data_IF_434635752900
#
_entry.id   IF_434635752900
#
_cell.length_a   1.000
_cell.length_b   1.000
_cell.length_c   1.000
_cell.angle_alpha   90.00
_cell.angle_beta   90.00
_cell.angle_gamma   90.00
#
_symmetry.space_group_name_H-M   'P 1'
#
loop_
_entity.id
_entity.type
_entity.pdbx_description
1 polymer ?
#
# COMPACT_ATOMS: atom_id res chain seq x y z
N UNK A 1 -33.87 48.58 17.11
CA UNK A 1 -33.34 48.09 15.58
C UNK A 1 -33.24 46.90 15.29
N UNK A 2 -33.50 45.99 14.52
CA UNK A 2 -33.52 44.62 14.82
C UNK A 2 -32.73 44.12 13.59
N UNK A 3 -31.17 43.45 13.35
CA UNK A 3 -30.63 43.45 12.66
C UNK A 3 -31.11 41.36 12.19
N UNK A 4 -31.69 41.60 11.36
CA UNK A 4 -32.03 39.70 10.50
C UNK A 4 -30.58 39.35 9.66
N UNK A 5 -30.08 38.36 9.84
CA UNK A 5 -29.47 36.99 9.64
C UNK A 5 -29.72 36.34 8.54
N UNK A 6 -29.24 36.62 7.34
CA UNK A 6 -30.33 35.44 5.81
C UNK A 6 -29.41 34.24 5.96
N UNK A 7 -29.68 33.23 6.32
CA UNK A 7 -28.87 32.04 5.89
C UNK A 7 -28.79 31.54 5.02
N UNK A 8 -27.87 31.84 4.39
CA UNK A 8 -28.10 31.25 2.64
C UNK A 8 -27.62 29.82 2.99
N UNK A 9 -28.55 28.63 2.82
CA UNK A 9 -28.46 27.42 2.14
C UNK A 9 -28.12 27.32 1.03
N UNK A 10 -26.77 26.74 0.96
CA UNK A 10 -26.27 26.16 -0.44
C UNK A 10 -26.76 24.96 -0.44
N UNK A 11 -27.51 24.84 -2.04
CA UNK A 11 -27.72 23.40 -2.13
C UNK A 11 -26.97 22.97 -2.78
N UNK A 12 -26.11 21.76 -2.39
CA UNK A 12 -24.86 20.77 -3.27
C UNK A 12 -25.70 19.86 -4.23
N UNK A 13 -25.37 20.14 -5.32
CA UNK A 13 -25.97 19.41 -7.02
C UNK A 13 -25.65 17.57 -6.93
N UNK A 14 -25.63 16.52 -6.21
CA UNK A 14 -25.53 15.09 -6.70
C UNK A 14 -25.41 15.29 -7.91
N UNK A 15 -24.79 15.02 -8.50
CA UNK A 15 -24.35 14.49 -9.61
C UNK A 15 -24.43 12.99 -9.80
N UNK A 16 -25.65 12.52 -9.95
CA UNK A 16 -25.50 10.66 -10.26
C UNK A 16 -24.63 10.03 -11.18
N UNK A 17 -23.65 9.72 -11.15
CA UNK A 17 -22.84 9.14 -12.75
C UNK A 17 -23.52 8.20 -12.74
N UNK A 18 -24.11 8.06 -13.65
CA UNK A 18 -24.65 6.85 -13.98
C UNK A 18 -23.57 5.78 -14.74
N UNK A 19 -23.05 4.58 -14.21
CA UNK A 19 -22.44 3.92 -14.67
C UNK A 19 -23.27 2.86 -15.76
N UNK A 20 -22.31 2.88 -16.81
CA UNK A 20 -22.80 2.12 -18.07
C UNK A 20 -22.35 0.71 -17.54
N UNK A 21 -22.65 -0.50 -17.14
CA UNK A 21 -22.10 -1.65 -17.52
C UNK A 21 -22.15 -2.45 -18.77
N UNK A 22 -21.05 -1.93 -19.33
CA UNK A 22 -20.42 -2.69 -20.52
C UNK A 22 -20.24 -4.38 -19.83
N UNK A 23 -21.40 -5.42 -20.93
CA UNK A 23 -21.12 -6.92 -20.44
C UNK A 23 -19.63 -7.28 -20.79
N UNK A 24 -19.08 -8.41 -19.66
CA UNK A 24 -18.31 -8.91 -19.75
C UNK A 24 -17.54 -9.72 -20.38
N UNK A 25 -16.47 -9.67 -21.62
CA UNK A 25 -17.14 -10.90 -22.79
C UNK A 25 -16.69 -12.56 -22.20
N UNK A 26 -17.16 -13.62 -22.20
CA UNK A 26 -16.98 -14.96 -21.66
C UNK A 26 -15.47 -15.57 -22.31
N UNK A 27 -14.98 -15.98 -21.22
CA UNK A 27 -13.72 -16.67 -20.88
C UNK A 27 -14.37 -18.18 -21.48
N UNK A 28 -13.13 -18.07 -22.48
CA UNK A 28 -13.09 -19.13 -23.11
C UNK A 28 -12.42 -20.07 -22.40
N UNK A 29 -12.37 -21.56 -22.60
CA UNK A 29 -12.20 -21.93 -21.55
C UNK A 29 -10.45 -22.68 -22.28
N UNK A 30 -9.41 -22.28 -21.24
CA UNK A 30 -7.82 -22.59 -21.83
C UNK A 30 -7.75 -24.14 -21.39
N UNK A 31 -7.26 -24.84 -22.42
CA UNK A 31 -6.82 -25.75 -21.28
C UNK A 31 -5.65 -26.37 -21.16
N UNK A 32 -5.73 -27.28 -19.70
CA UNK A 32 -4.93 -27.43 -19.23
C UNK A 32 -3.87 -28.46 -18.79
N UNK A 33 -3.31 -28.82 -20.18
CA UNK A 33 -2.25 -29.72 -20.34
C UNK A 33 -0.75 -29.21 -20.77
N UNK A 34 0.00 -28.56 -19.79
CA UNK A 34 0.85 -28.13 -19.71
C UNK A 34 1.40 -28.44 -18.51
N UNK A 35 2.37 -29.59 -18.15
CA UNK A 35 2.65 -29.86 -17.28
C UNK A 35 4.17 -29.40 -16.59
N UNK A 36 4.22 -28.38 -15.26
CA UNK A 36 5.46 -27.58 -15.32
C UNK A 36 6.27 -28.25 -14.81
N UNK A 37 7.94 -28.28 -14.98
CA UNK A 37 8.65 -29.02 -14.48
C UNK A 37 8.83 -28.33 -13.09
N UNK A 38 8.89 -29.43 -12.26
CA UNK A 38 9.06 -29.06 -10.27
C UNK A 38 10.59 -28.52 -10.16
N UNK A 39 10.76 -27.50 -9.53
CA UNK A 39 12.39 -27.26 -9.66
C UNK A 39 12.25 -28.19 -8.32
N UNK A 40 13.92 -29.42 -8.62
CA UNK A 40 14.56 -29.48 -7.82
C UNK A 40 15.01 -29.20 -6.63
N UNK A 41 14.49 -29.75 -5.02
CA UNK A 41 15.07 -28.99 -4.35
C UNK A 41 16.54 -28.66 -3.92
N UNK A 42 17.05 -27.10 -3.52
CA UNK A 42 17.75 -26.60 -2.98
C UNK A 42 17.08 -26.02 -1.72
N UNK A 43 17.09 -26.72 -0.66
CA UNK A 43 16.86 -26.46 0.50
C UNK A 43 17.36 -25.13 0.82
N UNK A 44 16.49 -24.20 1.17
CA UNK A 44 17.46 -22.54 1.36
C UNK A 44 17.05 -22.95 3.07
N UNK A 45 18.85 -22.53 2.96
CA UNK A 45 18.98 -22.67 4.83
C UNK A 45 18.22 -21.75 5.43
N UNK A 46 17.47 -22.22 5.92
CA UNK A 46 16.34 -21.17 6.74
C UNK A 46 17.30 -20.25 7.92
N UNK A 47 17.09 -19.27 7.92
CA UNK A 47 17.59 -18.49 9.16
C UNK A 47 18.12 -17.29 8.72
N UNK A 48 18.22 -16.46 7.03
CA UNK A 48 18.65 -15.71 6.65
C UNK A 48 18.29 -14.48 6.25
N UNK A 49 16.57 -14.99 5.62
CA UNK A 49 15.47 -13.28 5.16
C UNK A 49 15.27 -12.09 5.99
N UNK A 50 14.83 -13.01 7.31
CA UNK A 50 13.54 -12.44 7.65
C UNK A 50 14.41 -10.97 8.46
N UNK A 51 15.36 -10.34 8.31
CA UNK A 51 16.57 -8.68 8.48
C UNK A 51 15.90 -7.73 7.89
N UNK A 52 15.05 -7.80 6.32
CA UNK A 52 15.17 -6.33 6.27
C UNK A 52 14.82 -5.24 6.73
N UNK A 53 13.09 -5.28 7.11
CA UNK A 53 12.93 -3.74 7.54
C UNK A 53 13.34 -3.67 8.80
N UNK A 54 13.56 -4.96 9.47
CA UNK A 54 13.58 -4.54 11.29
C UNK A 54 15.57 -4.33 11.42
N UNK A 55 16.41 -4.82 10.21
CA UNK A 55 18.00 -4.19 10.30
C UNK A 55 18.07 -2.89 9.87
N UNK A 56 17.01 -2.34 9.06
CA UNK A 56 17.17 -1.14 8.11
C UNK A 56 16.88 0.19 9.24
N UNK A 57 15.28 -0.15 9.60
CA UNK A 57 14.55 1.11 10.23
C UNK A 57 14.48 0.45 12.11
N UNK A 58 15.30 -0.53 11.97
CA UNK A 58 15.65 -0.65 13.88
C UNK A 58 13.86 -1.14 14.14
N UNK A 59 13.26 -1.08 13.48
CA UNK A 59 11.03 -2.16 14.02
C UNK A 59 10.76 -2.27 12.72
N UNK A 60 9.97 -3.38 12.51
CA UNK A 60 8.62 -3.55 12.30
C UNK A 60 8.19 -1.58 10.80
N UNK A 61 7.87 -2.24 9.90
CA UNK A 61 7.32 -1.26 9.40
C UNK A 61 5.45 -1.50 9.87
N UNK A 62 5.34 -0.79 10.68
CA UNK A 62 3.44 -0.49 11.10
C UNK A 62 3.04 0.77 10.26
N UNK A 63 2.22 0.59 8.90
CA UNK A 63 2.24 1.48 7.93
C UNK A 63 0.47 1.84 7.95
N UNK A 64 -0.30 2.90 7.81
CA UNK A 64 -1.20 3.72 7.49
C UNK A 64 -1.28 4.19 5.94
N UNK A 65 -2.14 3.84 5.43
CA UNK A 65 -2.72 4.20 4.00
C UNK A 65 -3.42 5.40 4.38
N UNK A 66 -3.23 6.78 4.45
CA UNK A 66 -3.81 8.05 4.31
C UNK A 66 -4.55 8.44 3.18
N UNK A 67 -5.89 7.81 2.38
CA UNK A 67 -6.71 8.46 1.65
C UNK A 67 -6.81 9.59 1.55
N UNK A 68 -7.32 9.75 2.26
CA UNK A 68 -8.34 11.50 2.56
C UNK A 68 -7.24 12.38 3.15
N UNK A 69 -6.42 13.40 2.25
CA UNK A 69 -5.65 14.40 3.64
C UNK A 69 -6.22 15.40 4.45
N UNK A 70 -7.81 15.06 4.36
CA UNK A 70 -8.08 15.81 5.41
C UNK A 70 -8.49 15.12 6.74
N UNK A 71 -8.35 13.72 6.76
CA UNK A 71 -9.05 12.74 7.80
C UNK A 71 -7.60 13.50 9.09
N UNK A 72 -7.84 13.70 10.26
CA UNK A 72 -7.02 13.50 11.22
C UNK A 72 -6.82 12.33 11.61
N UNK A 73 -5.43 11.68 11.82
CA UNK A 73 -4.97 10.51 11.72
C UNK A 73 -4.37 10.00 13.39
N UNK A 74 -4.40 11.08 13.92
CA UNK A 74 -3.37 12.21 15.28
C UNK A 74 -3.85 10.55 16.19
N UNK A 75 -5.09 10.27 16.62
CA UNK A 75 -5.93 9.29 17.02
C UNK A 75 -5.51 8.24 17.31
N UNK A 76 -5.61 7.67 15.64
CA UNK A 76 -5.40 6.59 15.03
C UNK A 76 -4.28 5.81 15.53
N UNK A 77 -3.03 6.68 14.84
CA UNK A 77 -1.81 6.67 15.11
C UNK A 77 -1.38 6.15 16.54
N UNK A 78 -1.71 7.30 17.18
CA UNK A 78 -1.60 6.87 18.95
C UNK A 78 -1.91 5.64 19.42
N UNK A 79 -3.01 5.60 19.24
CA UNK A 79 -3.79 3.86 19.83
C UNK A 79 -3.39 3.01 18.84
N UNK A 80 -2.60 2.75 17.56
CA UNK A 80 -2.57 1.66 17.15
C UNK A 80 -1.33 1.76 16.57
N UNK A 81 0.07 2.95 17.46
CA UNK A 81 1.67 2.86 16.98
C UNK A 81 1.83 2.30 15.78
N UNK A 82 0.98 3.20 14.87
CA UNK A 82 1.50 3.85 13.36
C UNK A 82 3.26 4.20 13.37
N UNK A 83 3.91 3.75 12.80
CA UNK A 83 4.97 4.50 12.21
C UNK A 83 5.40 4.81 11.12
N UNK A 84 4.40 4.66 10.16
CA UNK A 84 4.63 5.18 8.68
C UNK A 84 3.30 5.29 8.30
N UNK A 85 3.51 6.22 7.51
CA UNK A 85 2.29 6.63 6.44
C UNK A 85 2.71 6.15 5.27
N UNK A 86 1.56 5.93 4.21
CA UNK A 86 1.13 5.88 2.88
C UNK A 86 0.46 7.62 2.45
N UNK A 87 1.23 8.10 1.44
CA UNK A 87 0.55 9.37 1.61
C UNK A 87 -0.42 9.24 0.05
N UNK A 88 -1.66 10.15 -0.20
CA UNK A 88 -2.02 10.32 -1.55
C UNK A 88 -1.58 11.81 -2.04
N UNK A 89 -0.75 11.96 -2.06
CA UNK A 89 -0.21 13.78 -2.48
C UNK A 89 -0.73 13.64 -3.99
N UNK A 90 -1.18 14.53 -4.73
CA UNK A 90 -1.56 14.91 -5.81
C UNK A 90 -0.45 14.87 -6.88
N UNK A 91 -0.75 14.95 -7.80
CA UNK A 91 0.62 15.37 -9.17
C UNK A 91 1.16 16.41 -8.54
N UNK A 92 2.32 16.59 -8.87
CA UNK A 92 3.12 18.19 -9.00
C UNK A 92 2.63 19.12 -9.81
N UNK A 93 1.80 20.07 -9.30
CA UNK A 93 1.83 21.20 -9.64
C UNK A 93 2.36 22.64 -9.26
N UNK A 94 3.41 22.14 -8.71
CA UNK A 94 4.33 23.56 -8.10
C UNK A 94 3.89 24.14 -6.14
N UNK A 95 3.47 23.12 -5.84
CA UNK A 95 3.15 22.75 -4.21
C UNK A 95 4.57 22.57 -3.55
N UNK A 96 4.50 23.78 -2.15
CA UNK A 96 5.62 23.49 -1.49
C UNK A 96 5.77 22.49 -0.59
N UNK A 97 6.66 21.88 -0.22
CA UNK A 97 6.98 20.72 0.79
C UNK A 97 5.57 20.69 2.14
N UNK A 98 5.77 22.09 2.76
CA UNK A 98 4.93 22.08 3.80
C UNK A 98 3.19 22.03 3.52
N UNK A 99 3.03 21.92 1.81
CA UNK A 99 1.50 21.77 1.99
C UNK A 99 1.51 20.40 1.12
N UNK A 100 2.47 19.28 1.46
CA UNK A 100 2.08 18.21 1.12
C UNK A 100 1.59 17.40 2.20
N UNK A 101 1.05 16.20 1.79
CA UNK A 101 -0.14 15.63 2.63
C UNK A 101 1.31 14.38 3.48
N UNK A 102 2.79 14.80 2.99
CA UNK A 102 4.12 13.59 3.34
C UNK A 102 4.27 14.65 4.78
N UNK A 103 4.63 15.82 4.35
CA UNK A 103 4.85 17.10 5.11
C UNK A 103 3.96 16.81 6.70
N UNK A 104 2.94 16.90 6.74
CA UNK A 104 1.58 16.94 7.59
C UNK A 104 1.38 15.91 8.39
N UNK A 105 1.39 14.78 7.71
CA UNK A 105 1.86 13.32 8.36
C UNK A 105 2.94 13.00 9.21
N UNK A 106 3.92 13.74 8.64
CA UNK A 106 5.27 13.99 10.17
C UNK A 106 5.37 14.25 10.80
N UNK A 107 4.35 15.79 10.68
CA UNK A 107 4.04 16.39 12.13
C UNK A 107 3.06 15.50 12.97
N UNK A 108 2.96 14.36 12.93
CA UNK A 108 1.76 13.32 13.72
C UNK A 108 2.92 12.60 14.91
N UNK A 109 2.31 12.84 15.80
CA UNK A 109 3.59 12.10 16.96
C UNK A 109 3.56 10.30 16.85
N UNK A 110 4.80 9.53 16.84
CA UNK A 110 5.25 8.45 16.15
C UNK A 110 5.25 7.97 15.15
N UNK A 111 4.83 9.18 14.31
CA UNK A 111 4.81 9.14 12.68
C UNK A 111 6.78 8.77 12.45
N UNK A 112 7.19 8.21 11.76
CA UNK A 112 8.64 8.43 11.44
C UNK A 112 9.16 8.66 9.85
N UNK A 113 7.96 7.88 9.12
CA UNK A 113 8.51 7.51 7.96
C UNK A 113 7.47 8.30 6.81
N UNK A 114 7.73 8.38 6.20
CA UNK A 114 5.97 8.32 4.53
C UNK A 114 7.01 7.60 3.38
N UNK A 115 5.88 7.13 2.67
CA UNK A 115 5.73 6.70 0.90
C UNK A 115 5.01 7.28 0.76
N UNK A 116 5.28 8.05 -0.47
CA UNK A 116 3.96 8.69 -1.45
C UNK A 116 3.94 8.14 -2.21
N UNK A 117 3.35 7.78 -3.22
CA UNK A 117 2.78 7.14 -4.49
C UNK A 117 2.98 7.82 -5.88
N UNK A 118 2.93 7.07 -6.73
CA UNK A 118 2.69 7.86 -7.70
C UNK A 118 1.18 6.60 -8.03
N UNK A 119 0.21 7.60 -8.84
CA UNK A 119 -1.41 7.01 -8.69
C UNK A 119 -1.12 6.45 -10.14
N UNK A 120 -2.68 5.97 -10.17
CA UNK A 120 -3.19 5.37 -11.66
C UNK A 120 -3.65 6.24 -12.87
N UNK A 121 -3.42 6.39 -13.89
CA UNK A 121 -3.43 7.10 -14.81
C UNK A 121 -5.04 6.99 -15.02
N UNK A 122 -6.19 5.96 -14.97
CA UNK A 122 -7.06 5.23 -15.06
C UNK A 122 -8.58 6.58 -13.99
N UNK A 123 -7.20 7.24 -12.60
CA UNK A 123 -8.30 8.37 -12.04
C UNK A 123 -7.23 9.70 -12.13
N UNK A 124 -7.06 9.54 -13.63
CA UNK A 124 -6.66 11.19 -14.29
C UNK A 124 -5.16 11.70 -14.22
N UNK A 125 -4.70 10.75 -13.35
CA UNK A 125 -2.93 11.23 -13.66
C UNK A 125 -2.55 11.24 -15.64
N UNK A 126 -1.75 11.67 -15.53
CA UNK A 126 -1.23 12.29 -17.06
C UNK A 126 0.17 11.39 -17.04
N UNK A 127 0.84 10.79 -17.97
CA UNK A 127 2.61 10.15 -17.83
C UNK A 127 3.00 11.52 -17.61
N UNK A 128 2.97 12.60 -17.90
CA UNK A 128 3.65 14.18 -17.73
C UNK A 128 3.80 14.57 -16.26
N UNK A 129 2.82 14.41 -15.77
CA UNK A 129 2.41 14.87 -14.04
C UNK A 129 3.17 13.75 -13.35
N UNK A 130 3.36 12.58 -13.63
CA UNK A 130 3.97 11.32 -12.76
C UNK A 130 5.32 11.52 -13.34
N UNK A 131 6.02 11.71 -14.43
CA UNK A 131 7.60 12.04 -14.05
C UNK A 131 7.79 13.11 -13.52
N UNK A 132 7.14 14.31 -13.56
CA UNK A 132 7.34 15.42 -12.40
C UNK A 132 7.28 15.31 -11.38
N UNK A 133 6.21 14.58 -10.36
CA UNK A 133 5.85 14.23 -9.08
C UNK A 133 7.05 13.37 -9.22
N UNK A 134 7.19 12.10 -9.95
CA UNK A 134 8.27 10.53 -9.37
C UNK A 134 9.73 11.92 -9.11
N UNK A 135 10.46 12.81 -9.99
CA UNK A 135 11.41 13.61 -9.96
C UNK A 135 11.09 14.59 -8.86
N UNK A 136 9.96 15.20 -8.63
CA UNK A 136 10.16 16.21 -6.90
C UNK A 136 10.01 15.40 -5.45
N UNK A 137 9.18 13.88 -5.77
CA UNK A 137 9.56 13.31 -4.80
C UNK A 137 11.23 13.15 -4.74
N UNK A 138 11.45 12.27 -5.30
CA UNK A 138 13.06 12.14 -6.07
C UNK A 138 13.71 12.77 -4.88
N UNK A 139 13.42 14.43 -5.29
CA UNK A 139 14.70 15.61 -4.81
C UNK A 139 14.09 15.87 -3.63
N UNK A 140 12.85 16.10 -2.76
CA UNK A 140 12.41 15.73 -1.41
C UNK A 140 13.22 15.07 -0.71
N UNK A 141 13.35 13.95 -1.04
CA UNK A 141 13.79 12.28 -0.73
C UNK A 141 15.16 12.45 -0.54
N UNK A 142 16.03 13.15 -0.97
CA UNK A 142 17.30 13.75 -0.74
C UNK A 142 17.65 14.64 0.65
N UNK A 143 16.50 15.89 0.92
CA UNK A 143 15.92 16.40 1.47
C UNK A 143 15.62 16.01 3.08
N UNK A 144 14.83 15.42 2.83
CA UNK A 144 14.16 14.47 3.99
C UNK A 144 14.01 12.91 3.97
N UNK A 145 14.75 12.48 5.39
CA UNK A 145 15.52 11.18 5.14
C UNK A 145 14.04 10.16 5.56
N UNK A 146 12.86 10.99 6.05
CA UNK A 146 11.77 10.34 6.38
C UNK A 146 10.91 9.70 5.48
N UNK A 147 11.41 10.37 4.37
CA UNK A 147 10.90 9.61 2.83
C UNK A 147 11.59 8.63 2.24
N UNK A 148 10.94 7.25 2.80
CA UNK A 148 11.95 6.16 2.74
C UNK A 148 11.70 5.24 1.72
N UNK A 149 10.34 5.87 0.64
CA UNK A 149 10.36 5.17 -0.78
C UNK A 149 9.45 5.77 -1.45
N UNK A 150 9.04 5.50 -2.68
CA UNK A 150 8.13 5.76 -3.70
C UNK A 150 7.21 4.17 -3.88
N UNK A 151 5.88 4.59 -4.16
CA UNK A 151 5.02 3.40 -4.19
C UNK A 151 4.28 3.46 -5.76
N UNK A 152 4.61 2.35 -6.63
CA UNK A 152 3.95 2.12 -7.70
C UNK A 152 2.41 1.57 -7.52
N UNK A 153 1.62 2.51 -7.51
CA UNK A 153 0.33 1.87 -7.17
C UNK A 153 -0.34 1.11 -8.54
N UNK A 154 -0.99 -0.17 -8.22
CA UNK A 154 -1.39 -0.73 -9.11
C UNK A 154 -1.27 -1.08 -10.32
N UNK A 155 0.63 -1.08 -10.37
CA UNK A 155 1.52 -0.98 -11.59
C UNK A 155 0.92 -2.24 -12.76
N UNK A 156 1.02 -3.37 -12.27
CA UNK A 156 0.38 -4.58 -13.12
C UNK A 156 -0.92 -4.25 -13.37
N UNK A 157 -2.13 -3.45 -13.12
CA UNK A 157 -3.16 -3.50 -13.10
C UNK A 157 -3.54 -2.47 -14.64
N UNK A 158 -2.20 -1.29 -14.42
CA UNK A 158 -2.29 -0.08 -15.32
C UNK A 158 -1.57 -0.64 -16.55
N UNK A 159 -1.35 -1.69 -16.46
CA UNK A 159 -0.72 -2.54 -17.95
C UNK A 159 -1.81 -3.41 -18.45
N UNK A 160 -2.43 -4.07 -17.41
CA UNK A 160 -3.03 -5.27 -18.15
C UNK A 160 -4.52 -4.24 -18.70
N UNK A 161 -4.86 -3.48 -17.99
CA UNK A 161 -5.80 -2.47 -18.15
C UNK A 161 -5.41 -1.46 -19.75
N UNK A 162 -4.68 -1.51 -20.31
CA UNK A 162 -3.99 -0.79 -21.50
C UNK A 162 -3.96 1.07 -20.47
N UNK A 163 -3.84 1.50 -19.48
CA UNK A 163 -3.84 2.82 -18.80
C UNK A 163 -2.32 3.70 -19.26
N UNK A 164 -1.62 2.13 -18.67
CA UNK A 164 -0.08 2.45 -19.18
C UNK A 164 0.41 1.70 -19.57
N UNK A 165 1.81 1.52 -20.40
CA UNK A 165 2.39 0.61 -20.86
C UNK A 165 4.26 0.56 -20.19
N UNK A 166 4.30 -0.21 -20.01
CA UNK A 166 5.52 -0.97 -19.19
C UNK A 166 6.63 0.19 -19.50
N UNK A 167 6.81 0.57 -21.01
CA UNK A 167 7.64 1.67 -20.96
C UNK A 167 7.92 2.95 -20.12
N UNK A 168 6.40 3.25 -19.85
CA UNK A 168 5.97 4.71 -19.71
C UNK A 168 6.37 4.14 -17.96
N UNK A 169 6.05 3.39 -17.33
CA UNK A 169 6.50 2.54 -15.99
C UNK A 169 8.19 2.72 -15.45
N UNK A 170 8.80 2.60 -16.97
CA UNK A 170 10.07 2.52 -16.86
C UNK A 170 10.81 3.98 -17.09
N UNK A 171 9.79 5.07 -17.51
CA UNK A 171 10.42 6.49 -18.07
C UNK A 171 10.09 7.11 -16.70
N UNK A 172 9.16 6.20 -15.58
CA UNK A 172 9.24 7.50 -14.20
C UNK A 172 10.05 7.09 -13.36
N UNK A 173 10.16 5.20 -13.65
CA UNK A 173 11.61 5.00 -12.70
C UNK A 173 12.05 5.61 -13.05
N UNK A 174 13.10 5.93 -14.50
CA UNK A 174 14.00 6.54 -14.82
C UNK A 174 14.41 7.91 -14.29
N UNK A 175 13.04 8.20 -14.00
CA UNK A 175 13.06 9.99 -13.54
C UNK A 175 13.54 9.53 -11.75
N UNK A 176 13.11 8.94 -11.31
CA UNK A 176 13.39 8.89 -10.23
C UNK A 176 14.86 8.19 -10.12
N UNK A 177 15.72 7.44 -10.45
CA UNK A 177 16.53 6.75 -10.76
C UNK A 177 17.70 8.00 -10.74
N UNK A 178 17.27 9.28 -11.88
CA UNK A 178 18.12 10.19 -12.36
C UNK A 178 18.57 11.16 -11.01
N UNK A 179 17.59 11.33 -10.35
CA UNK A 179 17.58 12.06 -8.90
C UNK A 179 18.40 11.73 -7.95
N UNK A 180 17.38 10.52 -7.23
CA UNK A 180 17.89 9.76 -6.29
C UNK A 180 18.15 7.82 -6.28
N UNK A 181 19.33 7.39 -7.09
CA UNK A 181 19.66 6.17 -7.42
C UNK A 181 18.70 5.00 -6.04
N UNK A 182 18.98 5.87 -4.82
CA UNK A 182 18.74 5.04 -3.67
C UNK A 182 17.55 5.21 -2.79
N UNK A 183 16.54 5.67 -3.52
CA UNK A 183 15.12 5.89 -2.81
C UNK A 183 14.48 4.50 -3.46
N UNK A 184 13.88 3.99 -2.25
CA UNK A 184 13.69 2.59 -2.84
C UNK A 184 11.89 2.50 -3.15
N UNK A 185 11.87 1.81 -4.04
CA UNK A 185 10.74 1.39 -5.09
C UNK A 185 9.82 0.23 -4.28
N UNK A 186 8.60 0.74 -4.25
CA UNK A 186 7.62 0.19 -3.62
C UNK A 186 6.65 -0.60 -4.48
N UNK A 187 6.09 -1.70 -4.77
CA UNK A 187 5.13 -2.34 -5.65
C UNK A 187 4.30 -3.30 -4.72
N UNK A 188 3.27 -3.77 -5.65
CA UNK A 188 2.10 -4.25 -4.87
C UNK A 188 2.07 -5.69 -5.73
N UNK A 189 1.49 -7.01 -4.99
CA UNK A 189 1.66 -8.26 -4.99
C UNK A 189 0.05 -8.70 -4.71
N UNK A 190 0.03 -9.07 -5.73
CA UNK A 190 -1.77 -9.34 -5.72
C UNK A 190 -1.88 -10.85 -6.15
N UNK A 191 -1.62 -11.89 -5.26
CA UNK A 191 -2.07 -13.39 -5.45
C UNK A 191 -2.88 -14.04 -6.33
N UNK A 192 -4.03 -13.79 -6.03
CA UNK A 192 -5.43 -13.87 -6.42
C UNK A 192 -5.62 -12.84 -8.09
N UNK A 193 -4.38 -12.59 -8.45
CA UNK A 193 -4.56 -11.92 -9.81
C UNK A 193 -3.19 -12.70 -11.16
N UNK A 194 -2.95 -13.42 -10.36
CA UNK A 194 -1.64 -14.17 -11.12
C UNK A 194 -0.29 -13.67 -11.39
N UNK A 195 0.15 -12.23 -10.33
CA UNK A 195 1.06 -11.52 -10.37
C UNK A 195 1.97 -12.62 -9.88
N UNK A 196 1.72 -13.39 -9.24
CA UNK A 196 2.44 -14.60 -8.79
C UNK A 196 3.68 -15.11 -9.55
N UNK A 197 2.75 -14.92 -11.40
CA UNK A 197 4.05 -15.57 -12.15
C UNK A 197 4.69 -14.54 -12.86
N UNK A 198 4.84 -12.74 -12.35
CA UNK A 198 5.41 -12.00 -13.42
C UNK A 198 6.58 -11.87 -12.17
N UNK A 199 7.69 -11.55 -13.04
CA UNK A 199 9.11 -11.09 -12.24
C UNK A 199 9.04 -9.75 -13.18
N UNK A 200 9.12 -8.25 -12.13
CA UNK A 200 9.36 -7.08 -12.44
C UNK A 200 10.85 -7.11 -13.13
N UNK A 201 10.98 -6.52 -14.40
CA UNK A 201 12.26 -6.24 -15.21
C UNK A 201 13.08 -5.28 -14.63
N UNK A 202 12.45 -4.40 -13.16
CA UNK A 202 13.32 -3.32 -12.49
C UNK A 202 13.66 -3.07 -11.49
N UNK A 203 14.79 -2.85 -11.05
CA UNK A 203 14.85 -2.82 -9.36
C UNK A 203 14.43 -2.12 -8.07
N UNK A 204 13.55 -2.81 -7.43
CA UNK A 204 12.68 -2.41 -6.53
C UNK A 204 13.25 -3.17 -5.27
N UNK A 205 12.77 -2.70 -3.77
CA UNK A 205 13.31 -2.81 -2.62
C UNK A 205 12.10 -3.35 -2.33
N UNK A 206 11.00 -2.94 -2.15
CA UNK A 206 9.70 -3.61 -1.42
C UNK A 206 8.53 -3.92 -2.23
N UNK A 207 7.55 -4.93 -1.59
CA UNK A 207 6.56 -5.23 -2.00
C UNK A 207 5.66 -5.32 -1.12
N UNK A 208 4.33 -4.69 -1.18
CA UNK A 208 2.94 -5.14 -0.56
C UNK A 208 2.36 -6.90 -0.79
N UNK A 209 2.58 -7.30 0.05
CA UNK A 209 1.39 -8.86 -0.48
C UNK A 209 0.09 -8.10 0.08
N UNK A 210 -0.66 -7.99 -1.04
CA UNK A 210 -1.95 -8.23 -0.81
C UNK A 210 -3.02 -8.91 -0.80
N UNK A 211 -2.96 -9.73 0.49
CA UNK A 211 -4.09 -10.78 0.79
C UNK A 211 -5.28 -10.34 1.42
N UNK A 212 -5.80 -9.23 0.58
CA UNK A 212 -7.16 -8.27 0.63
C UNK A 212 -8.29 -9.17 0.59
N UNK A 213 -8.54 -10.15 0.45
CA UNK A 213 -9.51 -11.48 0.14
C UNK A 213 -9.62 -12.33 1.08
N UNK A 214 -10.56 -12.17 1.99
CA UNK A 214 -10.34 -12.72 3.28
C UNK A 214 -10.30 -14.76 2.96
N UNK A 215 -10.82 -15.30 1.37
CA UNK A 215 -10.33 -16.18 0.91
C UNK A 215 -9.14 -16.31 0.83
N UNK A 216 -8.34 -15.48 -0.41
CA UNK A 216 -6.85 -15.68 -0.06
C UNK A 216 -5.78 -16.10 1.64
N UNK A 217 -6.34 -15.91 2.83
CA UNK A 217 -6.04 -16.43 4.18
C UNK A 217 -5.69 -17.96 4.30
N UNK A 218 -6.90 -18.47 3.57
CA UNK A 218 -6.73 -20.21 3.33
C UNK A 218 -5.48 -20.67 2.56
N UNK A 219 -4.95 -20.49 1.99
CA UNK A 219 -3.00 -20.58 1.60
C UNK A 219 -2.01 -19.72 1.61
N UNK A 220 -2.90 -18.70 2.56
CA UNK A 220 -1.88 -17.53 3.22
C UNK A 220 -0.03 -18.08 3.41
N UNK A 221 0.61 -19.31 3.84
CA UNK A 221 1.93 -19.54 3.85
C UNK A 221 2.33 -19.60 2.46
N UNK A 222 1.18 -20.18 1.90
CA UNK A 222 1.67 -20.63 0.14
C UNK A 222 1.81 -19.38 -0.18
N UNK A 223 0.90 -18.48 -0.52
CA UNK A 223 1.35 -17.19 -1.22
C UNK A 223 2.68 -16.23 -0.51
N UNK A 224 2.35 -16.61 1.25
CA UNK A 224 3.71 -15.63 1.79
C UNK A 224 4.59 -16.33 1.27
N UNK A 225 5.13 -17.95 1.33
CA UNK A 225 5.91 -18.90 1.00
C UNK A 225 6.68 -18.10 -0.89
N UNK A 226 5.69 -18.22 -1.70
CA UNK A 226 5.44 -17.78 -3.22
C UNK A 226 6.57 -16.25 -2.93
N UNK A 227 5.77 -15.54 -2.71
CA UNK A 227 6.23 -13.83 -2.67
C UNK A 227 7.62 -14.12 -1.93
N UNK A 228 7.94 -14.55 -0.82
CA UNK A 228 9.42 -14.56 -0.79
C UNK A 228 10.46 -15.04 -1.47
N UNK A 229 10.05 -16.28 -2.18
CA UNK A 229 10.88 -17.17 -3.21
C UNK A 229 10.89 -15.79 -4.61
N UNK A 230 9.88 -15.53 -4.77
CA UNK A 230 9.82 -14.40 -6.51
C UNK A 230 10.67 -12.99 -5.68
N UNK A 231 10.64 -12.49 -4.80
CA UNK A 231 11.19 -11.30 -4.31
C UNK A 231 12.48 -11.71 -3.40
N UNK A 232 12.89 -12.33 -3.48
CA UNK A 232 14.37 -12.78 -2.49
C UNK A 232 15.37 -11.74 -2.30
N UNK A 233 15.28 -11.30 -0.79
CA UNK A 233 16.10 -10.46 -0.34
C UNK A 233 15.30 -9.01 0.14
N UNK A 234 13.70 -9.15 -0.84
CA UNK A 234 13.08 -7.70 -0.52
C UNK A 234 12.25 -7.74 0.75
N UNK A 235 12.26 -6.32 1.36
CA UNK A 235 11.40 -5.92 2.23
C UNK A 235 9.82 -6.54 1.60
N UNK A 236 9.09 -7.47 2.30
CA UNK A 236 7.85 -7.98 2.46
C UNK A 236 6.87 -7.62 3.52
N UNK A 237 5.72 -6.41 3.46
CA UNK A 237 4.65 -6.16 4.04
C UNK A 237 3.59 -6.88 3.64
N UNK A 238 2.80 -7.12 4.71
CA UNK A 238 1.22 -7.52 4.68
C UNK A 238 0.35 -6.41 4.41
N UNK A 239 -0.52 -6.54 2.94
CA UNK A 239 -1.62 -5.39 3.09
C UNK A 239 -3.06 -5.97 3.25
N UNK A 240 -3.12 -5.19 4.48
CA UNK A 240 -4.70 -5.52 4.93
C UNK A 240 -5.49 -4.61 4.20
N UNK A 241 -6.82 -4.51 4.07
CA UNK A 241 -8.08 -3.72 3.64
C UNK A 241 -9.23 -4.01 4.41
N UNK A 242 -9.33 -2.81 5.12
CA UNK A 242 -11.16 -2.90 6.00
C UNK A 242 -12.19 -3.25 5.41
N UNK A 243 -12.23 -2.97 4.24
CA UNK A 243 -13.14 -3.30 3.32
C UNK A 243 -12.70 -3.46 2.30
N UNK A 244 -13.55 -5.33 2.00
CA UNK A 244 -13.09 -6.02 1.20
C UNK A 244 -13.17 -5.65 -0.67
N UNK A 245 -11.88 -4.86 -0.66
CA UNK A 245 -11.61 -4.34 -2.62
C UNK A 245 -12.11 -5.40 -3.64
N UNK A 246 -12.70 -6.63 -3.39
CA UNK A 246 -13.23 -7.40 -4.26
C UNK A 246 -14.70 -7.56 -4.03
N UNK A 247 -15.73 -7.07 -3.07
CA UNK A 247 -16.86 -7.06 -3.10
C UNK A 247 -17.15 -5.47 -2.41
N UNK A 248 -17.33 -4.36 -3.28
CA UNK A 248 -17.17 -3.19 -3.12
C UNK A 248 -18.27 -3.04 -2.05
N UNK A 249 -18.14 -2.23 -0.95
CA UNK A 249 -19.27 -2.05 0.19
C UNK A 249 -19.06 -3.34 0.96
N UNK A 250 -18.36 -4.24 1.54
CA UNK A 250 -18.41 -5.29 1.96
C UNK A 250 -17.30 -4.68 2.95
N UNK A 251 -17.89 -4.54 4.42
CA UNK A 251 -16.93 -4.57 5.64
C UNK A 251 -16.48 -5.86 6.03
N UNK A 252 -15.36 -6.21 6.61
CA UNK A 252 -14.88 -7.54 7.18
C UNK A 252 -15.83 -7.12 8.25
N UNK A 253 -15.99 -8.46 8.77
CA UNK A 253 -16.77 -8.72 9.93
C UNK A 253 -15.70 -8.81 10.78
N UNK A 254 -15.79 -8.28 12.42
CA UNK A 254 -14.54 -8.66 13.22
C UNK A 254 -14.27 -9.41 13.13
N UNK A 255 -14.37 -10.80 13.13
CA UNK A 255 -14.31 -11.95 13.04
C UNK A 255 -13.07 -12.08 11.77
N UNK A 256 -13.31 -11.61 10.78
CA UNK A 256 -12.15 -11.43 9.22
C UNK A 256 -11.75 -11.02 9.83
N UNK A 257 -11.83 -9.54 10.29
CA UNK A 257 -10.78 -8.17 10.34
C UNK A 257 -9.33 -8.41 11.27
N UNK A 258 -9.87 -9.49 12.55
CA UNK A 258 -8.93 -9.84 13.83
C UNK A 258 -8.14 -10.67 13.14
N UNK A 259 -8.82 -11.70 12.95
CA UNK A 259 -8.19 -12.93 12.10
C UNK A 259 -6.99 -13.03 10.86
N UNK A 260 -7.12 -11.78 9.97
CA UNK A 260 -6.61 -11.70 9.13
C UNK A 260 -5.55 -10.70 9.70
N UNK A 261 -5.59 -9.67 10.68
CA UNK A 261 -4.89 -9.24 11.61
C UNK A 261 -3.93 -9.30 12.48
N UNK A 262 -4.36 -10.51 13.44
CA UNK A 262 -3.50 -11.72 13.92
C UNK A 262 -2.36 -12.25 13.20
N UNK A 263 -2.67 -13.07 11.97
CA UNK A 263 -1.99 -13.97 11.02
C UNK A 263 -0.99 -12.94 10.71
N UNK A 264 -1.20 -11.18 10.22
CA UNK A 264 0.16 -10.44 10.05
C UNK A 264 0.77 -10.11 11.00
N UNK A 265 0.32 -9.88 12.37
CA UNK A 265 0.75 -9.92 13.67
C UNK A 265 1.77 -11.35 13.97
N UNK A 266 1.10 -12.59 13.87
CA UNK A 266 2.21 -13.62 13.58
C UNK A 266 3.27 -13.98 13.11
N UNK A 267 2.99 -13.30 11.64
CA UNK A 267 4.03 -13.52 10.58
C UNK A 267 5.13 -12.50 11.00
N UNK A 268 4.86 -11.17 11.73
CA UNK A 268 5.97 -10.13 11.53
C UNK A 268 6.63 -11.10 13.24
N UNK A 269 5.92 -11.26 13.88
CA UNK A 269 5.95 -11.75 15.32
C UNK A 269 7.55 -13.01 14.64
N UNK A 270 7.26 -13.98 13.81
CA UNK A 270 8.30 -15.07 13.45
C UNK A 270 9.06 -14.54 12.51
N UNK A 271 9.25 -13.04 11.85
CA UNK A 271 10.15 -12.71 10.56
C UNK A 271 9.95 -13.07 9.91
N UNK A 272 8.43 -13.88 9.46
CA UNK A 272 8.09 -14.07 7.90
C UNK A 272 7.40 -13.00 7.31
N UNK A 273 6.72 -11.93 7.97
CA UNK A 273 6.88 -10.23 7.24
C UNK A 273 7.88 -9.27 7.89
N UNK A 274 8.29 -8.39 7.02
CA UNK A 274 9.10 -6.90 7.69
C UNK A 274 8.16 -5.70 8.12
N UNK A 275 7.02 -5.94 8.06
CA UNK A 275 5.80 -5.18 8.94
C UNK A 275 4.15 -5.23 7.63
N UNK A 276 3.48 -4.71 8.41
CA UNK A 276 1.84 -4.21 7.58
C UNK A 276 1.90 -3.20 7.08
N UNK A 277 0.16 -3.06 6.52
CA UNK A 277 -0.16 -1.56 6.21
C UNK A 277 -1.68 -2.10 5.88
N UNK A 278 -2.42 -0.91 6.63
CA UNK A 278 -3.79 -1.06 6.69
C UNK A 278 -4.38 -0.24 6.00
N UNK A 279 -5.07 -0.39 5.28
CA UNK A 279 -6.19 0.47 4.15
C UNK A 279 -7.38 0.73 4.44
N UNK A 280 -7.71 1.66 4.58
CA UNK A 280 -6.64 3.29 4.95
C UNK A 280 -7.61 3.93 6.39
N UNK A 281 -7.10 4.96 6.56
CA UNK A 281 -7.28 5.57 7.58
C UNK A 281 -8.69 6.51 7.65
N UNK A 282 -9.30 7.04 6.50
CA UNK A 282 -10.77 7.44 6.97
C UNK A 282 -11.81 5.69 6.87
N UNK A 283 -11.37 4.81 6.66
CA UNK A 283 -12.25 3.44 7.12
C UNK A 283 -12.15 3.66 8.65
N UNK A 284 -11.31 3.84 9.33
CA UNK A 284 -11.05 3.71 10.72
C UNK A 284 -12.09 4.66 11.24
N UNK A 285 -11.88 6.13 10.52
CA UNK A 285 -12.92 7.19 11.25
C UNK A 285 -14.48 6.85 10.94
N UNK A 286 -14.63 6.17 9.61
CA UNK A 286 -16.20 5.90 9.50
C UNK A 286 -16.60 4.78 10.35
N UNK A 287 -15.36 3.93 10.79
CA UNK A 287 -16.11 2.97 11.54
C UNK A 287 -14.85 2.71 13.33
N UNK A 288 -14.81 3.10 13.77
CA UNK A 288 -14.12 3.06 15.20
C UNK A 288 -14.27 2.14 15.60
N UNK A 289 -14.97 1.14 15.54
CA UNK A 289 -15.12 -0.32 16.25
C UNK A 289 -13.38 -0.91 15.81
N UNK A 290 -13.19 -0.58 14.45
CA UNK A 290 -12.06 -1.42 14.22
C UNK A 290 -11.22 -0.87 14.28
N UNK A 291 -10.31 0.32 15.71
CA UNK A 291 -9.53 0.93 15.93
C UNK A 291 -9.65 0.17 17.31
N UNK A 292 -10.30 -0.16 17.94
CA UNK A 292 -10.94 -1.21 18.95
C UNK A 292 -10.12 -2.43 18.36
N UNK A 293 -10.87 -3.02 17.67
CA UNK A 293 -10.24 -4.37 17.55
C UNK A 293 -8.73 -4.76 17.11
N UNK A 294 -8.72 -3.40 16.00
CA UNK A 294 -6.72 -3.77 15.69
C UNK A 294 -6.08 -3.30 17.28
N UNK A 295 -6.55 -2.41 18.07
CA UNK A 295 -5.68 -2.32 19.19
C UNK A 295 -5.70 -3.67 20.17
N UNK A 296 -6.51 -4.58 20.57
CA UNK A 296 -6.94 -5.56 20.89
C UNK A 296 -5.75 -6.77 20.15
N UNK A 297 -5.60 -6.90 18.77
CA UNK A 297 -4.91 -7.72 18.06
C UNK A 297 -3.28 -6.97 18.19
N UNK A 298 -2.81 -6.20 17.79
CA UNK A 298 -1.90 -4.95 17.90
C UNK A 298 -1.03 -5.16 18.93
N UNK A 299 -1.41 -5.38 20.39
CA UNK A 299 -0.47 -5.28 21.49
C UNK A 299 -0.25 -6.75 21.30
N UNK A 300 -0.19 -7.94 20.92
CA UNK A 300 0.49 -8.75 20.20
C UNK A 300 1.36 -8.67 19.82
N UNK A 301 2.09 -7.66 19.14
CA UNK A 301 2.80 -7.14 18.27
C UNK A 301 4.30 -7.02 19.39
N UNK A 302 5.43 -8.15 18.90
CA UNK A 302 6.87 -7.86 19.37
C UNK A 302 7.26 -6.32 18.82
N UNK A 303 8.04 -5.33 19.62
CA UNK A 303 8.75 -4.37 19.16
C UNK A 303 9.89 -4.54 20.05
N UNK A 304 10.98 -4.13 19.37
CA UNK A 304 12.42 -4.00 19.71
C UNK A 304 12.06 -2.87 20.87
N UNK A 305 12.96 -3.44 22.10
CA UNK A 305 13.13 -2.60 23.10
C UNK A 305 13.50 -1.49 22.86
N UNK A 306 13.59 -0.32 23.53
CA UNK A 306 14.43 1.01 23.02
C UNK A 306 15.86 0.80 22.75
N UNK A 307 16.41 0.83 22.11
CA UNK A 307 17.77 0.82 22.30
C UNK A 307 18.73 1.98 23.15
#
# INVERSE_FOLDING_TARGET
>A
MAGSWVVAAALGALLAVSAHTAPSPARGDVDASQAVPTPTGRAAKEGGAARGAVARFGAPLVCLWQHEPQVDVTDVVAQLGFNTVWTDDPEYTGQRWEETQMYRALQVPGIKYVIPKIERAAWGWTQEGSLKTARWIAELSLKHKEIIGLYLNDFYDEIEEGHRTMEQWREIIAAVRSVNPKLDLWVPHYPHRGNEKRAYDFDYQAVVLNLWDPRNLVDADQHLATARAQHAGKIIIGGLYINSGSRRGHWLSEREFKDTLRLYVDYINAGKLDGLRIYCACQFVQRPEYVQWAREVMSGLKRPGPQ
#
